data_IF_047845755557
#
_entry.id   IF_047845755557
#
_cell.length_a   1.000
_cell.length_b   1.000
_cell.length_c   1.000
_cell.angle_alpha   90.00
_cell.angle_beta   90.00
_cell.angle_gamma   90.00
#
_symmetry.space_group_name_H-M   'P 1'
#
loop_
_entity.id
_entity.type
_entity.pdbx_description
1 polymer ?
#
# COMPACT_ATOMS: atom_id res chain seq x y z
N UNK A 1 28.54 18.71 37.13
CA UNK A 1 27.15 18.61 37.36
C UNK A 1 26.71 19.18 36.23
N UNK A 2 26.87 20.24 35.90
CA UNK A 2 26.34 21.04 34.95
C UNK A 2 26.54 20.26 33.23
N UNK A 3 27.44 19.48 33.38
CA UNK A 3 27.58 18.46 32.36
C UNK A 3 26.71 17.50 31.24
N UNK A 4 26.53 17.20 33.18
CA UNK A 4 25.36 15.42 32.81
C UNK A 4 24.16 15.80 32.51
N UNK A 5 23.58 17.21 33.04
CA UNK A 5 21.98 17.58 32.40
C UNK A 5 22.20 18.22 31.06
N UNK A 6 23.04 18.72 30.62
CA UNK A 6 23.15 18.80 28.86
C UNK A 6 22.74 17.29 28.42
N UNK A 7 23.96 16.06 28.64
CA UNK A 7 23.75 15.21 28.44
C UNK A 7 22.21 14.50 28.28
N UNK A 8 21.60 14.50 29.11
CA UNK A 8 20.16 14.01 29.76
C UNK A 8 19.57 14.48 28.66
N UNK A 9 19.50 15.68 28.93
CA UNK A 9 18.21 16.48 28.42
C UNK A 9 18.34 16.00 26.67
N UNK A 10 20.06 16.27 26.16
CA UNK A 10 20.18 15.63 24.22
C UNK A 10 19.49 14.32 24.34
N UNK A 11 19.50 13.38 25.33
CA UNK A 11 19.16 11.87 25.17
C UNK A 11 17.62 11.54 25.17
N UNK A 12 16.73 12.64 26.29
CA UNK A 12 15.77 12.67 26.20
C UNK A 12 14.42 13.47 24.90
N UNK A 13 15.12 14.29 24.17
CA UNK A 13 15.19 14.63 22.47
C UNK A 13 14.75 13.52 21.82
N UNK A 14 15.87 12.71 21.39
CA UNK A 14 15.63 11.36 20.66
C UNK A 14 15.26 10.01 21.03
N UNK A 15 14.51 10.32 21.98
CA UNK A 15 13.38 9.11 22.71
C UNK A 15 11.90 9.79 22.03
N UNK A 16 11.63 10.68 21.64
CA UNK A 16 10.12 11.36 21.04
C UNK A 16 10.17 11.83 20.05
N UNK A 17 10.35 10.82 19.31
CA UNK A 17 10.54 11.60 17.86
C UNK A 17 9.77 9.93 17.12
N UNK A 18 9.50 8.76 17.73
CA UNK A 18 8.88 8.44 16.76
C UNK A 18 7.58 7.76 17.52
N UNK A 19 6.49 9.13 17.13
CA UNK A 19 4.88 9.04 16.64
C UNK A 19 4.76 7.87 15.44
N UNK A 20 5.57 6.58 15.32
CA UNK A 20 4.78 5.99 14.66
C UNK A 20 2.99 5.74 15.04
N UNK A 21 2.59 6.69 14.13
CA UNK A 21 1.07 6.55 14.03
C UNK A 21 1.16 5.20 13.10
N UNK A 22 0.93 3.92 13.38
CA UNK A 22 0.34 3.36 12.42
C UNK A 22 -1.42 3.22 12.13
N UNK A 23 -1.01 4.21 11.16
CA UNK A 23 -1.93 4.40 10.37
C UNK A 23 -2.08 2.72 9.55
N UNK A 24 -3.15 1.95 9.78
CA UNK A 24 -3.09 0.74 9.01
C UNK A 24 -3.51 1.12 7.35
N UNK A 25 -2.19 1.18 6.66
CA UNK A 25 -2.39 1.66 5.80
C UNK A 25 -3.29 0.46 4.62
N UNK A 26 -4.28 0.91 4.36
CA UNK A 26 -4.88 -0.33 3.33
C UNK A 26 -4.52 -0.89 2.51
N UNK A 27 -3.91 -2.40 2.89
CA UNK A 27 -3.16 -3.26 2.18
C UNK A 27 -4.42 -3.64 1.17
N UNK A 28 -4.49 -2.92 -0.04
CA UNK A 28 -5.33 -3.54 -1.28
C UNK A 28 -4.60 -4.62 -1.93
N UNK A 29 -5.64 -5.50 -1.74
CA UNK A 29 -5.14 -6.99 -2.89
C UNK A 29 -6.05 -7.14 -3.78
N UNK A 30 -5.50 -7.81 -5.49
CA UNK A 30 -6.10 -7.70 -6.55
C UNK A 30 -5.50 -8.85 -6.88
N UNK A 31 -6.30 -10.16 -7.22
CA UNK A 31 -5.81 -11.11 -7.49
C UNK A 31 -5.34 -11.17 -9.41
N UNK A 32 -4.45 -11.73 -9.76
CA UNK A 32 -3.78 -11.51 -11.23
C UNK A 32 -4.39 -12.34 -11.92
N UNK A 33 -5.66 -12.28 -13.12
CA UNK A 33 -6.64 -13.07 -13.48
C UNK A 33 -5.63 -14.50 -14.38
N UNK A 34 -6.00 -15.48 -14.06
CA UNK A 34 -5.15 -16.97 -14.37
C UNK A 34 -4.26 -17.06 -14.17
N UNK A 35 -3.90 -16.62 -12.19
CA UNK A 35 -2.83 -17.00 -11.75
C UNK A 35 -3.29 -17.25 -9.91
N UNK A 36 -2.94 -18.33 -9.38
CA UNK A 36 -3.19 -18.03 -7.87
C UNK A 36 -2.43 -18.02 -7.06
N UNK A 37 -0.70 -17.78 -7.32
CA UNK A 37 0.17 -17.89 -6.65
C UNK A 37 0.77 -16.48 -6.83
N UNK A 38 -0.25 -15.58 -7.36
CA UNK A 38 0.41 -13.62 -7.91
C UNK A 38 -0.71 -13.06 -7.89
N UNK A 39 -0.61 -12.22 -6.27
CA UNK A 39 -1.29 -11.34 -6.33
C UNK A 39 -0.62 -9.54 -6.24
N UNK A 40 -1.60 -8.96 -6.84
CA UNK A 40 -1.01 -7.13 -6.66
C UNK A 40 -1.42 -6.85 -5.34
N UNK A 41 -0.41 -6.18 -5.17
CA UNK A 41 -0.87 -5.24 -4.10
C UNK A 41 -0.16 -3.97 -3.63
N UNK A 42 -0.94 -2.76 -3.12
CA UNK A 42 -0.77 -1.76 -3.00
C UNK A 42 0.08 -1.02 -1.93
N UNK A 43 1.02 -1.11 -1.39
CA UNK A 43 1.54 0.01 -0.54
C UNK A 43 2.43 1.31 -0.73
N UNK A 44 2.27 2.51 0.29
CA UNK A 44 2.10 3.62 -0.06
C UNK A 44 2.15 4.34 -1.16
N UNK A 45 1.24 3.63 -1.96
CA UNK A 45 0.46 4.36 -3.73
C UNK A 45 1.53 3.70 -4.87
N UNK A 46 2.29 2.50 -4.58
CA UNK A 46 2.67 1.75 -5.27
C UNK A 46 2.47 0.62 -5.09
N UNK A 47 2.32 0.32 -6.52
CA UNK A 47 2.30 -1.88 -6.86
C UNK A 47 3.42 -2.53 -6.85
N UNK A 48 3.02 -3.47 -5.94
CA UNK A 48 4.23 -4.93 -5.88
C UNK A 48 3.71 -6.04 -6.18
N UNK A 49 3.90 -7.07 -6.80
CA UNK A 49 3.94 -8.17 -7.35
C UNK A 49 3.95 -9.26 -5.86
N UNK A 50 3.03 -9.41 -5.53
CA UNK A 50 3.64 -10.81 -4.45
C UNK A 50 2.80 -12.23 -4.79
N UNK A 51 3.89 -13.17 -4.82
CA UNK A 51 4.35 -14.36 -4.50
C UNK A 51 4.04 -14.90 -3.54
N UNK A 52 2.86 -15.83 -3.38
CA UNK A 52 2.23 -16.61 -2.09
C UNK A 52 2.40 -18.08 -2.71
N UNK A 53 3.59 -18.81 -2.47
CA UNK A 53 3.62 -20.19 -2.69
C UNK A 53 1.98 -21.06 -1.70
N UNK A 54 1.42 -21.32 -1.96
CA UNK A 54 0.36 -22.45 -0.84
C UNK A 54 1.08 -23.84 -0.52
N UNK A 55 2.40 -24.09 -1.35
CA UNK A 55 2.61 -25.40 -1.18
C UNK A 55 3.97 -25.46 -0.20
N UNK A 56 4.82 -24.06 -0.22
CA UNK A 56 6.24 -23.88 0.28
C UNK A 56 6.72 -23.45 1.71
N UNK A 57 5.25 -22.41 1.91
CA UNK A 57 5.35 -21.63 3.35
C UNK A 57 6.01 -20.39 2.46
N UNK A 58 6.55 -20.14 1.39
CA UNK A 58 7.25 -19.22 0.96
C UNK A 58 6.93 -17.86 -0.12
N UNK A 59 7.13 -17.34 -0.14
CA UNK A 59 6.53 -15.99 -0.65
C UNK A 59 7.75 -14.59 -1.08
N UNK A 60 7.55 -13.85 -2.04
CA UNK A 60 8.28 -13.10 -2.35
C UNK A 60 7.68 -11.83 -3.18
N UNK A 61 7.87 -10.52 -2.38
CA UNK A 61 7.61 -9.23 -3.13
C UNK A 61 8.21 -8.74 -3.72
N UNK A 62 7.80 -7.76 -4.90
CA UNK A 62 8.77 -7.22 -5.93
C UNK A 62 8.05 -6.41 -6.10
N UNK A 63 8.82 -5.20 -6.38
CA UNK A 63 8.38 -3.89 -6.67
C UNK A 63 8.34 -3.72 -8.18
N UNK A 64 7.16 -3.29 -8.68
CA UNK A 64 6.40 -3.48 -9.87
C UNK A 64 7.24 -2.34 -10.69
N UNK A 65 7.54 -1.96 -12.19
CA UNK A 65 7.65 -0.80 -12.64
C UNK A 65 7.51 -0.52 -13.85
N UNK A 66 7.27 0.32 -14.03
CA UNK A 66 6.56 0.77 -15.80
C UNK A 66 7.62 1.64 -16.44
N UNK A 67 7.66 1.50 -17.70
CA UNK A 67 8.31 2.37 -18.56
C UNK A 67 7.86 3.63 -19.22
N UNK A 68 8.71 4.98 -18.73
CA UNK A 68 8.62 5.71 -19.12
C UNK A 68 9.50 6.83 -19.91
N UNK A 69 9.22 7.55 -20.76
CA UNK A 69 9.79 8.12 -21.64
C UNK A 69 11.26 8.96 -20.56
N UNK A 70 11.20 9.28 -19.10
CA UNK A 70 12.30 9.86 -18.43
C UNK A 70 12.99 8.51 -17.51
N UNK A 71 12.88 7.26 -17.94
CA UNK A 71 13.11 5.84 -17.85
C UNK A 71 12.50 5.38 -16.42
N UNK A 72 12.45 3.82 -15.45
CA UNK A 72 11.62 3.58 -15.28
C UNK A 72 11.23 3.52 -13.94
N UNK A 73 10.51 3.96 -14.14
CA UNK A 73 10.00 4.59 -12.41
C UNK A 73 8.89 3.16 -11.76
N UNK A 74 8.59 3.96 -10.27
CA UNK A 74 7.56 2.90 -9.87
C UNK A 74 6.61 2.53 -9.90
N UNK A 75 5.72 1.57 -10.23
CA UNK A 75 4.36 1.99 -10.72
C UNK A 75 3.54 2.31 -9.81
N UNK A 76 2.66 3.50 -10.35
CA UNK A 76 1.81 3.72 -9.14
C UNK A 76 0.28 3.08 -9.14
N UNK A 77 -0.43 2.55 -7.78
CA UNK A 77 -1.79 2.17 -7.83
C UNK A 77 -2.92 2.84 -8.81
N UNK A 78 -3.44 2.23 -9.27
CA UNK A 78 -4.67 2.94 -9.85
C UNK A 78 -5.72 3.73 -8.54
N UNK A 79 -5.92 4.94 -9.00
CA UNK A 79 -6.76 5.55 -8.58
C UNK A 79 -8.06 4.90 -8.36
N UNK A 80 -8.49 4.03 -6.86
CA UNK A 80 -10.20 3.70 -6.44
C UNK A 80 -10.80 4.85 -7.57
N UNK A 81 -11.21 3.95 -8.69
CA UNK A 81 -12.64 4.18 -9.22
C UNK A 81 -13.94 4.51 -8.18
N UNK A 82 -14.11 5.63 -7.86
CA UNK A 82 -15.40 5.58 -6.79
C UNK A 82 -16.14 5.25 -7.47
N UNK A 83 -16.80 4.04 -7.28
CA UNK A 83 -18.53 3.64 -7.74
C UNK A 83 -18.68 4.63 -8.10
N UNK A 84 -19.33 4.95 -9.66
CA UNK A 84 -20.34 6.22 -10.02
C UNK A 84 -21.28 5.29 -9.50
N UNK A 85 -22.47 5.19 -8.97
CA UNK A 85 -23.69 4.47 -8.43
C UNK A 85 -24.40 4.86 -9.64
N UNK A 86 -24.55 4.00 -10.94
CA UNK A 86 -25.35 4.49 -11.78
C UNK A 86 -26.41 3.85 -11.27
N UNK A 87 -27.23 5.07 -11.06
CA UNK A 87 -28.88 4.91 -11.01
C UNK A 87 -29.57 4.15 -12.05
N UNK A 88 -29.97 2.55 -11.84
CA UNK A 88 -30.34 2.10 -12.62
C UNK A 88 -31.51 2.46 -12.46
N UNK A 89 -32.51 3.33 -13.81
CA UNK A 89 -33.57 3.69 -13.73
C UNK A 89 -34.65 2.73 -13.51
N UNK A 90 -35.39 2.92 -12.16
CA UNK A 90 -36.37 1.88 -12.20
C UNK A 90 -37.05 1.49 -13.21
N UNK A 91 -37.73 0.13 -13.97
CA UNK A 91 -38.93 0.45 -15.14
C UNK A 91 -40.21 0.67 -13.95
N UNK A 92 -41.14 2.23 -14.50
CA UNK A 92 -42.14 2.81 -14.26
C UNK A 92 -43.02 1.34 -14.71
N UNK A 93 -43.32 0.40 -13.72
CA UNK A 93 -44.48 0.07 -13.91
C UNK A 93 -45.84 0.34 -14.32
N UNK A 94 -46.05 0.81 -15.56
CA UNK A 94 -47.64 0.84 -15.72
C UNK A 94 -48.90 0.18 -15.76
N UNK A 95 -49.33 0.17 -14.48
CA UNK A 95 -50.74 -0.48 -14.44
C UNK A 95 -51.71 0.12 -15.43
#
# INVERSE_FOLDING_TARGET
MRKAILLLAVMALLVTGCNGGSDQRELYTRPIRGDRDFDLICINGYQYLLYRSTYYNAGGLTQMWERTPNGPQPMQCEPQEKSTTIEVPQPRNTQ
#
